data_IF_620292655140
#
_entry.id   IF_620292655140
#
_cell.length_a   1.000
_cell.length_b   1.000
_cell.length_c   1.000
_cell.angle_alpha   90.00
_cell.angle_beta   90.00
_cell.angle_gamma   90.00
#
_symmetry.space_group_name_H-M   'P 1'
#
loop_
_entity.id
_entity.type
_entity.pdbx_description
1 polymer ?
#
# COMPACT_ATOMS: atom_id res chain seq x y z
N UNK A 1 17.08 49.05 -75.15
CA UNK A 1 15.49 49.56 -74.45
C UNK A 1 14.84 48.24 -73.04
N UNK A 2 14.77 48.75 -72.11
CA UNK A 2 14.57 47.78 -71.02
C UNK A 2 13.79 47.23 -70.93
N UNK A 3 13.66 45.67 -70.33
CA UNK A 3 12.75 44.66 -70.16
C UNK A 3 12.43 45.31 -68.57
N UNK A 4 11.10 45.55 -67.99
CA UNK A 4 10.39 45.22 -66.75
C UNK A 4 10.67 44.29 -66.31
N UNK A 5 11.39 43.92 -64.87
CA UNK A 5 11.79 42.46 -64.17
C UNK A 5 10.99 42.69 -63.17
N UNK A 6 9.47 42.02 -62.77
CA UNK A 6 8.86 42.06 -61.20
C UNK A 6 9.69 40.84 -60.66
N UNK A 7 10.04 42.01 -59.41
CA UNK A 7 10.63 41.29 -58.04
C UNK A 7 9.54 41.29 -57.15
N UNK A 8 8.96 40.17 -56.65
CA UNK A 8 8.41 39.86 -55.93
C UNK A 8 9.02 39.84 -54.40
N UNK A 9 8.76 40.50 -53.68
CA UNK A 9 9.21 40.53 -52.31
C UNK A 9 8.87 39.80 -51.22
N UNK A 10 9.23 38.73 -50.92
CA UNK A 10 8.55 37.83 -49.47
C UNK A 10 8.95 38.40 -48.85
N UNK A 11 7.87 38.69 -47.77
CA UNK A 11 8.62 39.21 -46.25
C UNK A 11 8.68 37.79 -45.79
N UNK A 12 10.26 37.45 -45.05
CA UNK A 12 10.19 36.40 -44.50
C UNK A 12 10.23 36.94 -43.14
N UNK A 13 8.79 37.01 -42.22
CA UNK A 13 9.03 37.03 -40.93
C UNK A 13 9.51 36.46 -40.34
N UNK A 14 10.54 36.54 -39.44
CA UNK A 14 11.47 36.10 -38.26
C UNK A 14 10.19 36.09 -37.16
N UNK A 15 9.35 35.03 -37.53
CA UNK A 15 8.81 34.58 -35.91
C UNK A 15 9.52 34.23 -34.89
N UNK A 16 10.38 34.85 -34.05
CA UNK A 16 10.55 34.85 -32.77
C UNK A 16 9.42 34.25 -31.83
N UNK A 17 9.52 32.95 -31.49
CA UNK A 17 8.77 32.66 -30.37
C UNK A 17 9.91 32.61 -29.56
N UNK A 18 9.96 33.37 -28.77
CA UNK A 18 10.30 33.41 -27.00
C UNK A 18 9.71 32.52 -26.46
N UNK A 19 9.91 31.15 -26.45
CA UNK A 19 9.27 30.08 -25.37
C UNK A 19 9.91 31.10 -24.40
N UNK A 20 8.82 31.15 -23.37
CA UNK A 20 9.44 31.86 -21.71
C UNK A 20 9.60 30.38 -21.16
N UNK A 21 10.78 29.73 -21.11
CA UNK A 21 11.59 28.41 -20.31
C UNK A 21 10.84 29.13 -18.90
N UNK A 22 10.06 28.91 -18.44
CA UNK A 22 9.50 29.05 -17.02
C UNK A 22 10.38 28.38 -16.39
N UNK A 23 11.24 28.94 -15.46
CA UNK A 23 12.28 27.85 -14.41
C UNK A 23 11.32 26.82 -14.17
N UNK A 24 11.89 25.48 -14.00
CA UNK A 24 11.33 24.12 -13.75
C UNK A 24 11.57 24.58 -12.61
N UNK A 25 10.46 24.34 -11.22
CA UNK A 25 10.31 24.02 -9.73
C UNK A 25 11.65 23.13 -9.26
N UNK A 26 12.41 23.84 -8.36
CA UNK A 26 13.38 22.61 -7.72
C UNK A 26 12.69 22.28 -6.31
N UNK A 27 13.05 21.38 -6.04
CA UNK A 27 12.27 20.83 -4.37
C UNK A 27 13.29 21.66 -3.27
N UNK A 28 13.02 22.11 -2.25
CA UNK A 28 13.49 22.78 -1.39
C UNK A 28 15.03 21.99 -0.61
N UNK A 29 15.95 22.26 0.18
CA UNK A 29 17.04 21.58 0.89
C UNK A 29 16.87 22.03 2.33
N UNK A 30 16.71 21.05 3.21
CA UNK A 30 17.47 21.02 4.38
C UNK A 30 18.51 20.62 4.92
N UNK A 31 19.12 21.67 5.61
CA UNK A 31 20.58 21.13 5.86
C UNK A 31 20.94 21.40 7.47
N UNK A 32 21.96 20.88 7.84
CA UNK A 32 22.50 21.11 9.36
C UNK A 32 22.15 19.71 10.35
N UNK A 33 21.26 19.49 10.03
CA UNK A 33 20.28 18.13 10.75
C UNK A 33 21.56 17.53 11.30
N UNK A 34 21.37 17.29 12.63
CA UNK A 34 22.04 16.04 12.98
C UNK A 34 21.42 14.94 13.36
N UNK A 35 21.95 13.81 12.29
CA UNK A 35 21.16 12.49 11.83
C UNK A 35 20.94 11.87 12.72
N UNK A 36 22.01 11.25 13.46
CA UNK A 36 22.45 10.33 14.56
C UNK A 36 23.00 10.89 16.52
N UNK A 37 21.78 11.88 16.53
CA UNK A 37 22.62 12.21 18.08
C UNK A 37 22.22 11.24 19.10
N UNK A 38 23.03 11.28 20.35
CA UNK A 38 22.86 10.43 21.19
C UNK A 38 22.64 11.66 22.71
N UNK A 39 21.80 11.23 23.37
CA UNK A 39 21.70 12.11 24.71
C UNK A 39 21.60 11.12 25.43
N UNK A 40 21.67 11.62 27.29
CA UNK A 40 21.44 10.93 27.99
C UNK A 40 19.78 11.19 28.59
N UNK A 41 19.07 10.10 28.79
CA UNK A 41 17.73 10.13 29.10
C UNK A 41 17.51 11.40 30.24
N UNK A 42 16.34 12.31 30.05
CA UNK A 42 16.53 13.54 30.40
C UNK A 42 16.73 14.66 30.07
N UNK A 43 17.71 14.79 28.89
CA UNK A 43 18.63 15.51 28.70
C UNK A 43 17.55 16.21 27.56
N UNK A 44 17.97 17.87 27.66
CA UNK A 44 16.95 18.71 26.64
C UNK A 44 17.42 18.50 25.03
N UNK A 45 16.72 18.36 24.04
CA UNK A 45 16.84 18.10 22.79
C UNK A 45 15.89 18.70 21.44
N UNK A 46 16.44 19.42 21.06
CA UNK A 46 15.78 20.53 20.21
C UNK A 46 15.97 19.93 18.38
N UNK A 47 15.35 18.97 17.98
CA UNK A 47 15.27 18.48 16.48
C UNK A 47 15.75 19.78 15.44
N UNK A 48 15.46 20.88 15.79
CA UNK A 48 15.51 21.92 14.55
C UNK A 48 17.22 22.78 15.20
N UNK A 49 17.86 22.26 15.99
CA UNK A 49 19.27 23.03 16.86
C UNK A 49 20.22 22.66 14.97
N UNK A 50 20.51 24.29 14.97
CA UNK A 50 21.10 24.30 13.73
C UNK A 50 20.44 23.96 12.24
N UNK A 51 19.23 23.67 12.10
CA UNK A 51 18.49 23.01 10.73
C UNK A 51 18.02 24.36 10.26
N UNK A 52 18.48 24.54 8.91
CA UNK A 52 17.68 25.49 7.68
C UNK A 52 17.32 24.71 6.61
N UNK A 53 16.21 25.70 6.07
CA UNK A 53 15.54 25.27 4.94
C UNK A 53 15.55 26.20 4.04
N UNK A 54 16.15 26.14 2.72
CA UNK A 54 15.83 26.94 1.57
C UNK A 54 15.59 26.43 0.32
N UNK A 55 14.94 27.00 -0.38
CA UNK A 55 14.63 26.88 -1.76
C UNK A 55 15.04 28.00 -2.97
N UNK A 56 15.45 27.40 -4.09
CA UNK A 56 15.91 28.60 -5.13
C UNK A 56 14.60 29.17 -5.46
N UNK A 57 13.62 29.20 -5.64
CA UNK A 57 12.42 29.84 -6.25
C UNK A 57 11.59 30.39 -4.86
N UNK A 58 11.40 30.06 -3.63
CA UNK A 58 11.08 30.22 -2.41
C UNK A 58 11.44 30.75 -1.70
N UNK A 59 12.99 30.71 -1.65
CA UNK A 59 13.80 31.64 -0.22
C UNK A 59 14.41 30.64 0.63
N UNK A 60 14.50 31.51 1.96
CA UNK A 60 14.17 30.99 3.30
C UNK A 60 13.08 30.50 3.53
N UNK A 61 13.24 29.08 3.82
CA UNK A 61 11.86 28.19 4.26
C UNK A 61 12.54 27.31 6.00
N UNK A 62 13.07 27.91 6.56
CA UNK A 62 13.65 26.87 7.87
C UNK A 62 12.64 27.80 9.11
N UNK A 63 11.28 28.15 8.78
CA UNK A 63 10.18 28.70 9.72
C UNK A 63 8.98 27.51 8.84
N UNK A 64 9.43 26.95 8.28
CA UNK A 64 8.04 26.74 7.75
C UNK A 64 8.70 24.61 7.79
N UNK A 65 9.85 24.33 8.51
CA UNK A 65 9.93 22.89 8.66
C UNK A 65 8.55 22.44 9.48
N UNK A 66 8.25 21.15 8.85
CA UNK A 66 7.60 20.10 10.34
C UNK A 66 8.23 19.65 10.63
N UNK A 67 8.09 19.32 12.22
CA UNK A 67 8.71 18.09 13.06
C UNK A 67 7.99 16.94 13.47
N UNK A 68 7.67 16.24 12.86
CA UNK A 68 7.29 15.02 12.98
C UNK A 68 7.76 13.47 13.78
N UNK A 69 6.97 12.57 14.29
CA UNK A 69 8.05 11.73 14.83
C UNK A 69 9.05 11.94 16.58
N UNK A 70 8.16 13.00 16.90
CA UNK A 70 9.24 13.23 18.45
C UNK A 70 8.04 14.19 19.12
N UNK A 71 7.91 14.07 20.19
CA UNK A 71 7.26 14.99 21.76
C UNK A 71 8.27 15.56 22.87
N UNK A 72 8.04 16.29 22.87
CA UNK A 72 9.13 16.93 24.11
C UNK A 72 9.41 16.07 25.11
N UNK A 73 8.50 15.26 25.44
CA UNK A 73 8.47 14.19 26.90
C UNK A 73 9.15 13.27 26.91
N UNK A 74 9.49 13.13 25.05
CA UNK A 74 10.03 11.89 24.48
C UNK A 74 12.09 11.60 24.99
N UNK A 75 12.56 12.27 25.68
CA UNK A 75 13.93 12.75 26.15
C UNK A 75 13.45 11.81 27.81
N UNK A 76 12.58 11.86 28.18
CA UNK A 76 12.16 11.01 29.59
C UNK A 76 12.52 9.78 29.26
N UNK A 77 12.29 9.15 28.04
CA UNK A 77 12.37 7.17 27.93
C UNK A 77 13.60 6.87 27.00
N UNK A 78 14.33 5.97 27.53
CA UNK A 78 14.89 5.36 26.73
C UNK A 78 14.35 4.47 25.18
N UNK A 79 14.80 4.77 24.46
CA UNK A 79 14.84 4.17 23.17
C UNK A 79 15.44 4.77 21.98
N UNK A 80 15.28 4.56 20.92
CA UNK A 80 15.48 5.46 19.79
C UNK A 80 14.06 6.00 19.05
N UNK A 81 14.25 6.88 18.33
CA UNK A 81 13.21 7.67 18.26
C UNK A 81 13.38 8.13 16.17
N UNK A 82 12.57 8.26 15.75
CA UNK A 82 12.52 8.50 14.08
C UNK A 82 12.04 9.43 13.88
N UNK A 83 12.91 10.50 13.72
CA UNK A 83 12.39 11.75 13.83
C UNK A 83 12.22 12.53 12.17
N UNK A 84 11.25 12.92 11.85
CA UNK A 84 11.13 13.26 9.96
C UNK A 84 11.09 15.11 10.06
N UNK A 85 12.07 15.66 9.21
CA UNK A 85 11.96 16.88 9.62
C UNK A 85 11.32 17.04 7.86
N UNK A 86 10.23 17.79 7.82
CA UNK A 86 9.78 17.68 5.79
C UNK A 86 9.60 19.54 6.15
N UNK A 87 10.12 19.83 4.56
CA UNK A 87 9.70 21.00 4.08
C UNK A 87 8.76 21.44 2.97
N UNK A 88 7.95 21.84 2.70
CA UNK A 88 7.51 21.83 1.31
C UNK A 88 7.60 23.80 0.47
N UNK A 89 7.40 22.99 -0.52
CA UNK A 89 7.50 25.21 -0.92
C UNK A 89 5.88 25.29 -1.11
N UNK A 90 6.24 26.56 -1.57
CA UNK A 90 4.65 27.01 -2.58
C UNK A 90 4.26 26.44 -3.84
N UNK A 91 4.55 25.12 -4.50
CA UNK A 91 4.27 24.83 -5.63
C UNK A 91 4.41 23.18 -5.47
N UNK A 92 4.43 22.75 -4.20
CA UNK A 92 3.84 21.58 -3.23
C UNK A 92 5.08 20.55 -3.78
N UNK A 93 6.09 20.97 -3.99
CA UNK A 93 6.95 20.25 -4.13
C UNK A 93 8.12 19.71 -2.41
N UNK A 94 8.19 18.98 -2.11
CA UNK A 94 9.24 18.60 -0.55
C UNK A 94 10.05 17.77 -0.73
N UNK A 95 10.52 18.23 0.28
CA UNK A 95 12.19 17.30 0.86
C UNK A 95 12.03 17.30 2.08
N UNK A 96 12.63 15.82 2.86
CA UNK A 96 13.04 15.92 4.27
C UNK A 96 13.98 14.96 4.60
N UNK A 97 14.24 14.64 5.42
CA UNK A 97 15.57 14.37 6.58
C UNK A 97 15.12 13.14 7.75
N UNK A 98 15.71 12.45 7.67
CA UNK A 98 15.47 11.84 9.23
C UNK A 98 16.50 11.71 9.53
N UNK A 99 16.22 11.95 11.00
CA UNK A 99 17.08 11.88 12.56
C UNK A 99 16.73 10.85 13.22
N UNK A 100 18.11 10.12 13.35
CA UNK A 100 18.06 8.68 14.53
C UNK A 100 18.02 9.35 16.41
N UNK A 101 17.50 9.69 16.72
CA UNK A 101 17.82 10.10 18.16
C UNK A 101 17.99 9.00 18.75
N UNK A 102 18.96 8.85 19.76
CA UNK A 102 18.96 7.32 20.83
C UNK A 102 18.95 8.11 22.36
N UNK A 103 18.17 7.83 22.94
CA UNK A 103 17.88 8.18 24.23
C UNK A 103 18.49 7.08 25.06
N UNK A 104 19.87 7.12 25.90
CA UNK A 104 19.99 6.27 26.57
C UNK A 104 19.65 6.62 28.14
N UNK A 105 19.27 4.92 28.55
CA UNK A 105 18.77 4.64 29.76
C UNK A 105 19.88 4.46 30.73
N UNK A 106 19.73 5.14 31.56
CA UNK A 106 20.69 4.09 33.05
C UNK A 106 20.86 2.89 33.19
N UNK A 107 19.67 2.03 33.05
CA UNK A 107 19.58 0.70 32.93
C UNK A 107 19.22 0.00 31.15
N UNK A 108 20.12 -1.61 31.28
CA UNK A 108 20.02 -2.34 30.35
C UNK A 108 18.93 -2.85 30.30
N UNK A 109 17.25 -2.02 30.20
CA UNK A 109 15.86 -2.74 29.41
C UNK A 109 16.33 -3.08 28.45
N UNK A 110 15.44 -4.30 28.04
CA UNK A 110 15.43 -4.29 26.56
C UNK A 110 14.13 -3.78 25.73
N UNK A 111 13.40 -2.93 24.78
CA UNK A 111 12.79 -2.58 24.38
C UNK A 111 11.58 -3.28 23.64
N UNK A 112 10.52 -2.95 24.34
CA UNK A 112 9.04 -3.81 23.66
C UNK A 112 8.93 -3.51 22.16
N UNK A 113 8.64 -5.11 21.28
CA UNK A 113 8.44 -5.12 20.03
C UNK A 113 7.01 -4.66 18.96
N UNK A 114 6.75 -3.71 18.53
CA UNK A 114 5.96 -3.36 17.76
C UNK A 114 5.73 -4.28 16.21
N UNK A 115 5.03 -4.93 15.77
CA UNK A 115 4.70 -5.58 14.66
C UNK A 115 3.01 -5.66 13.92
N UNK A 116 3.17 -5.78 13.07
CA UNK A 116 2.36 -5.53 11.61
C UNK A 116 1.76 -3.74 11.82
N UNK A 117 2.80 -3.44 12.14
CA UNK A 117 2.57 -2.08 11.46
C UNK A 117 2.78 -1.81 10.24
N UNK A 118 1.85 -1.38 9.10
CA UNK A 118 1.57 -0.33 8.32
C UNK A 118 2.29 0.32 7.97
N UNK A 119 3.30 1.03 7.77
CA UNK A 119 3.85 2.21 7.54
C UNK A 119 3.57 2.96 6.40
N UNK A 120 3.06 2.68 5.18
CA UNK A 120 2.67 3.41 4.12
C UNK A 120 1.20 3.52 4.67
N UNK A 121 0.01 4.42 4.31
CA UNK A 121 -1.49 4.01 4.13
C UNK A 121 -2.11 5.00 3.58
N UNK A 122 -3.18 4.68 3.00
CA UNK A 122 -3.89 5.68 2.21
C UNK A 122 -5.28 5.55 2.90
N UNK A 123 -5.88 6.72 3.24
CA UNK A 123 -7.39 6.82 3.45
C UNK A 123 -7.78 7.41 2.42
N UNK A 124 -9.26 7.09 2.31
CA UNK A 124 -9.93 7.80 0.74
C UNK A 124 -11.13 8.98 1.45
N UNK A 125 -11.45 10.14 1.44
CA UNK A 125 -12.35 10.88 2.49
C UNK A 125 -14.08 10.33 2.22
N UNK A 126 -14.31 9.70 3.46
CA UNK A 126 -15.54 9.28 3.57
C UNK A 126 -15.72 8.07 3.63
N UNK A 127 -14.70 7.27 3.14
CA UNK A 127 -14.37 6.10 3.67
C UNK A 127 -14.80 5.10 4.71
N UNK A 128 -15.12 6.04 6.06
CA UNK A 128 -15.49 6.12 7.25
C UNK A 128 -14.47 5.71 8.34
N UNK A 129 -14.56 4.89 9.41
CA UNK A 129 -13.72 4.46 10.39
C UNK A 129 -12.42 4.52 10.05
N UNK A 130 -11.63 5.19 11.03
CA UNK A 130 -10.02 5.08 10.46
C UNK A 130 -9.15 4.78 11.95
N UNK A 131 -8.39 3.95 11.80
CA UNK A 131 -7.74 3.13 12.92
C UNK A 131 -6.09 2.47 12.73
N UNK A 132 -5.43 3.78 12.89
CA UNK A 132 -3.58 3.66 12.97
C UNK A 132 -3.16 2.40 13.40
N UNK A 133 -4.09 1.72 14.40
CA UNK A 133 -3.63 0.59 15.24
C UNK A 133 -3.92 -0.95 14.36
N UNK A 134 -4.72 -0.37 13.59
CA UNK A 134 -5.62 -1.90 12.92
C UNK A 134 -4.36 -3.08 12.79
N UNK A 135 -4.77 -4.12 13.36
CA UNK A 135 -3.63 -5.18 12.96
C UNK A 135 -2.46 -4.88 14.08
N UNK A 136 -2.01 -4.16 14.99
CA UNK A 136 -0.78 -3.62 15.75
C UNK A 136 -0.88 -4.38 16.85
N UNK A 137 0.14 -4.75 16.71
CA UNK A 137 0.67 -5.92 18.48
C UNK A 137 2.10 -5.41 19.05
N UNK A 138 1.83 -5.26 20.25
CA UNK A 138 3.03 -4.98 21.12
C UNK A 138 3.47 -6.50 21.59
N UNK A 139 4.47 -6.48 21.91
CA UNK A 139 4.96 -7.61 22.97
C UNK A 139 6.88 -6.92 23.71
N UNK A 140 6.68 -7.18 24.71
CA UNK A 140 7.64 -7.01 24.94
C UNK A 140 8.09 -8.56 26.45
N UNK A 141 9.72 -8.69 26.47
CA UNK A 141 10.26 -9.91 26.92
C UNK A 141 9.95 -9.82 28.18
N UNK A 142 9.80 -8.90 29.53
CA UNK A 142 9.77 -9.26 30.75
C UNK A 142 8.19 -8.75 30.49
N UNK A 143 7.03 -8.11 30.43
CA UNK A 143 6.26 -7.53 30.01
C UNK A 143 5.02 -8.53 29.78
N UNK A 144 5.37 -9.02 28.53
CA UNK A 144 4.46 -10.25 27.76
C UNK A 144 3.68 -9.42 26.89
N UNK A 145 2.59 -9.61 26.57
CA UNK A 145 1.38 -8.45 25.67
C UNK A 145 1.21 -7.57 25.73
N UNK A 146 1.43 -6.19 25.26
CA UNK A 146 0.92 -4.96 26.28
C UNK A 146 0.55 -4.17 25.03
N UNK A 147 0.22 -4.71 24.03
CA UNK A 147 -0.82 -4.17 22.90
C UNK A 147 -1.97 -2.96 23.49
N UNK A 148 -2.39 -2.90 24.51
CA UNK A 148 -3.57 -2.33 24.73
C UNK A 148 -2.79 -0.83 25.31
N UNK A 149 -1.35 -1.58 25.68
CA UNK A 149 -0.96 0.36 26.07
C UNK A 149 -0.07 1.30 24.57
N UNK A 150 -0.56 0.73 23.56
CA UNK A 150 0.04 1.47 22.22
C UNK A 150 -0.63 2.59 21.84
N UNK A 151 0.16 3.80 22.06
CA UNK A 151 -0.12 4.97 22.25
C UNK A 151 -0.44 5.72 20.65
N UNK A 152 -1.39 6.70 20.28
CA UNK A 152 -1.20 6.81 18.91
C UNK A 152 -0.83 8.53 19.03
N UNK A 153 0.21 9.31 18.72
CA UNK A 153 0.64 10.64 18.92
C UNK A 153 0.32 11.04 17.37
N UNK A 154 1.30 12.54 16.65
CA UNK A 154 0.99 13.14 15.64
C UNK A 154 -0.70 13.74 15.67
N UNK A 155 -1.07 14.78 14.87
CA UNK A 155 -2.24 15.02 14.41
C UNK A 155 -2.20 14.77 12.62
N UNK A 156 -3.69 14.12 12.39
CA UNK A 156 -3.98 14.19 11.24
C UNK A 156 -5.33 14.10 10.85
N UNK A 157 -5.68 14.35 9.57
CA UNK A 157 -7.13 15.07 9.34
C UNK A 157 -7.76 14.05 7.94
N UNK A 158 -9.03 13.52 8.56
CA UNK A 158 -9.61 12.66 7.37
C UNK A 158 -10.24 13.33 6.43
N UNK A 159 -10.69 14.77 6.88
CA UNK A 159 -11.48 15.27 5.65
C UNK A 159 -10.56 16.46 4.63
N UNK A 160 -9.31 16.06 4.75
CA UNK A 160 -8.56 17.33 4.10
C UNK A 160 -7.25 16.10 2.76
N UNK A 161 -7.46 16.37 2.13
CA UNK A 161 -6.58 15.55 1.11
C UNK A 161 -5.18 16.25 1.76
N UNK A 162 -4.22 15.32 1.98
CA UNK A 162 -2.61 15.69 2.34
C UNK A 162 -1.96 14.36 2.91
N UNK A 163 -0.72 14.54 3.51
CA UNK A 163 0.27 13.43 3.86
C UNK A 163 -0.13 14.11 5.54
N UNK A 164 0.17 13.01 6.54
CA UNK A 164 -0.35 12.99 7.60
C UNK A 164 0.67 11.89 8.58
N UNK A 165 1.89 12.37 8.95
CA UNK A 165 2.77 11.34 9.99
C UNK A 165 2.02 11.49 11.14
N UNK A 166 1.64 10.17 11.71
CA UNK A 166 0.78 9.43 12.53
C UNK A 166 2.13 8.52 13.70
N UNK A 167 2.39 8.87 14.61
CA UNK A 167 3.66 7.69 15.64
C UNK A 167 2.65 6.50 16.65
N UNK A 168 3.17 5.74 16.36
CA UNK A 168 2.61 4.79 17.41
C UNK A 168 4.00 4.56 18.43
N UNK A 169 3.50 4.68 19.49
CA UNK A 169 4.41 4.37 20.42
C UNK A 169 3.65 3.41 21.62
N UNK A 170 5.05 2.89 22.31
CA UNK A 170 4.41 1.75 23.86
C UNK A 170 5.84 1.81 24.70
N UNK A 171 5.46 2.36 25.85
CA UNK A 171 6.48 1.90 26.53
C UNK A 171 6.26 1.05 27.86
N UNK A 172 7.56 0.15 27.95
CA UNK A 172 7.34 -1.09 28.86
C UNK A 172 7.47 -0.64 30.39
N UNK A 173 7.55 -1.14 31.34
CA UNK A 173 7.08 -1.20 32.88
C UNK A 173 8.86 -0.42 33.19
N UNK A 174 9.96 -0.52 32.47
CA UNK A 174 10.99 -0.43 32.77
C UNK A 174 11.59 1.13 32.03
N UNK A 175 10.71 1.77 31.60
CA UNK A 175 10.31 2.85 31.01
C UNK A 175 10.93 3.51 29.68
N UNK A 176 11.11 2.17 28.97
CA UNK A 176 11.69 1.99 27.43
C UNK A 176 10.87 2.37 26.41
N UNK A 177 10.90 2.99 26.17
CA UNK A 177 9.72 3.27 24.57
C UNK A 177 10.24 2.87 22.73
N UNK A 178 9.11 2.11 22.60
CA UNK A 178 9.80 1.64 21.37
C UNK A 178 8.52 2.22 20.33
N UNK A 179 8.92 3.00 19.62
CA UNK A 179 8.45 3.78 18.24
C UNK A 179 8.14 3.43 16.64
N UNK A 180 7.17 3.54 16.30
CA UNK A 180 6.40 3.66 14.56
C UNK A 180 6.02 4.37 13.59
N UNK A 181 6.44 4.68 12.79
CA UNK A 181 5.93 6.20 11.83
C UNK A 181 4.74 5.27 10.92
N UNK A 182 3.92 5.81 10.84
CA UNK A 182 2.90 5.63 9.50
C UNK A 182 2.68 6.98 8.96
N UNK A 183 2.82 6.76 8.22
CA UNK A 183 2.83 8.05 7.27
C UNK A 183 0.86 7.60 6.56
N UNK A 184 0.56 8.42 6.41
CA UNK A 184 -0.69 8.78 6.10
C UNK A 184 -1.45 9.48 4.70
N UNK A 185 -1.54 8.80 4.11
CA UNK A 185 -1.70 9.51 2.41
C UNK A 185 -3.52 10.09 2.50
N UNK A 186 -4.32 11.43 3.16
CA UNK A 186 -5.45 11.02 2.51
C UNK A 186 -5.91 11.44 1.40
N UNK A 187 -6.88 11.55 -0.12
CA UNK A 187 -7.16 11.70 -0.67
C UNK A 187 -8.48 11.60 -1.09
N UNK A 188 -8.81 12.53 -2.08
CA UNK A 188 -10.02 11.70 -2.84
C UNK A 188 -10.21 10.97 -3.88
N UNK A 189 -11.52 9.88 -3.69
CA UNK A 189 -11.61 9.01 -4.66
C UNK A 189 -12.15 9.37 -6.14
N UNK A 190 -11.39 9.33 -6.47
CA UNK A 190 -11.98 9.08 -8.28
C UNK A 190 -12.82 8.24 -8.35
N UNK A 191 -13.58 7.32 -7.49
CA UNK A 191 -14.72 6.26 -7.60
C UNK A 191 -16.08 6.95 -7.86
N UNK A 192 -16.88 7.11 -8.86
CA UNK A 192 -17.97 7.95 -9.17
C UNK A 192 -18.95 7.47 -7.94
N UNK A 193 -19.59 8.28 -7.31
CA UNK A 193 -20.89 8.21 -6.67
C UNK A 193 -22.37 7.68 -7.39
N UNK A 194 -22.20 7.79 -8.31
CA UNK A 194 -23.35 7.42 -9.40
C UNK A 194 -22.68 6.51 -10.22
N UNK A 195 -23.91 5.63 -10.70
CA UNK A 195 -23.46 4.51 -11.64
C UNK A 195 -23.43 4.77 -13.17
N UNK A 196 -23.11 4.73 -14.33
CA UNK A 196 -23.58 4.99 -15.77
C UNK A 196 -24.17 4.59 -16.16
N UNK A 197 -25.53 4.77 -17.14
CA UNK A 197 -26.30 4.15 -17.53
C UNK A 197 -26.03 3.69 -19.09
N UNK A 198 -24.67 4.18 -19.52
CA UNK A 198 -24.08 3.15 -20.93
C UNK A 198 -24.02 2.11 -20.58
N UNK A 199 -24.03 1.61 -21.98
CA UNK A 199 -23.74 0.39 -22.22
C UNK A 199 -22.55 -0.03 -21.91
N UNK A 200 -21.93 -0.84 -20.94
CA UNK A 200 -20.63 -1.36 -20.32
C UNK A 200 -20.43 -3.00 -21.10
N UNK A 201 -19.59 -3.35 -21.37
CA UNK A 201 -18.78 -4.89 -21.68
C UNK A 201 -17.50 -5.11 -20.45
N UNK A 202 -18.07 -6.02 -19.62
CA UNK A 202 -16.50 -7.03 -18.72
C UNK A 202 -16.56 -8.26 -19.24
N UNK A 203 -15.27 -8.33 -19.48
CA UNK A 203 -14.69 -9.61 -19.67
C UNK A 203 -13.99 -10.23 -18.69
N UNK A 204 -14.31 -11.41 -17.82
CA UNK A 204 -13.60 -12.24 -17.53
C UNK A 204 -12.67 -13.10 -17.85
N UNK A 205 -11.60 -13.54 -18.05
CA UNK A 205 -10.50 -15.08 -18.76
C UNK A 205 -10.91 -15.59 -16.92
N UNK A 206 -10.59 -17.25 -17.42
CA UNK A 206 -10.26 -18.32 -16.68
C UNK A 206 -9.91 -18.99 -16.90
N UNK A 207 -9.31 -19.95 -16.02
CA UNK A 207 -8.25 -21.54 -16.19
C UNK A 207 -9.41 -22.90 -16.04
N UNK A 208 -10.53 -22.40 -15.74
CA UNK A 208 -11.93 -23.27 -15.11
C UNK A 208 -12.44 -23.96 -16.52
N UNK A 209 -12.85 -25.30 -16.26
CA UNK A 209 -13.80 -26.37 -17.42
C UNK A 209 -14.79 -26.26 -17.51
N UNK A 210 -15.57 -26.70 -18.25
CA UNK A 210 -17.02 -26.38 -18.50
C UNK A 210 -17.96 -26.31 -17.37
N UNK A 211 -18.12 -27.43 -16.33
CA UNK A 211 -19.18 -27.34 -15.63
C UNK A 211 -19.11 -25.84 -14.49
N UNK A 212 -17.63 -25.28 -14.24
CA UNK A 212 -17.07 -24.58 -13.13
C UNK A 212 -17.42 -23.26 -14.11
N UNK A 213 -17.61 -23.10 -15.61
CA UNK A 213 -17.63 -21.92 -16.39
C UNK A 213 -19.12 -21.55 -16.23
N UNK A 214 -20.02 -22.80 -16.89
CA UNK A 214 -21.30 -23.15 -16.61
C UNK A 214 -22.14 -21.90 -15.06
N UNK A 215 -21.06 -22.16 -14.12
CA UNK A 215 -21.68 -21.56 -12.64
C UNK A 215 -21.26 -20.06 -12.85
N UNK A 216 -19.88 -19.82 -13.41
CA UNK A 216 -19.80 -18.66 -13.20
C UNK A 216 -20.92 -17.52 -14.13
N UNK A 217 -21.13 -18.57 -15.42
CA UNK A 217 -22.41 -17.56 -16.05
C UNK A 217 -23.59 -17.44 -15.40
N UNK A 218 -23.89 -18.20 -13.81
CA UNK A 218 -25.11 -17.92 -13.35
C UNK A 218 -25.36 -16.95 -12.40
N UNK A 219 -23.94 -16.53 -12.04
CA UNK A 219 -23.27 -15.47 -11.72
C UNK A 219 -23.61 -14.39 -12.22
N UNK A 220 -22.77 -14.07 -13.71
CA UNK A 220 -22.78 -13.54 -14.42
C UNK A 220 -24.14 -12.78 -14.98
N UNK A 221 -25.37 -13.95 -15.46
CA UNK A 221 -26.75 -13.61 -15.81
C UNK A 221 -27.55 -12.60 -14.43
N UNK A 222 -27.33 -13.33 -12.55
CA UNK A 222 -27.43 -12.63 -11.95
C UNK A 222 -27.35 -11.06 -11.73
N UNK A 223 -25.67 -10.75 -12.11
CA UNK A 223 -25.66 -9.65 -11.84
C UNK A 223 -26.00 -8.58 -13.30
N UNK A 224 -25.77 -9.45 -14.36
CA UNK A 224 -26.32 -8.21 -15.63
C UNK A 224 -28.27 -8.09 -15.03
N UNK A 225 -28.82 -8.84 -14.29
CA UNK A 225 -30.23 -9.09 -13.88
C UNK A 225 -30.26 -7.59 -13.15
N UNK A 226 -29.50 -7.32 -12.29
CA UNK A 226 -29.65 -6.47 -11.37
C UNK A 226 -28.80 -4.92 -11.89
N UNK A 227 -28.10 -5.44 -13.29
CA UNK A 227 -27.13 -4.20 -13.38
C UNK A 227 -27.29 -4.37 -15.94
N UNK A 228 -29.05 -3.89 -15.50
CA UNK A 228 -29.28 -4.27 -17.63
C UNK A 228 -28.57 -3.34 -18.30
N UNK A 229 -27.68 -2.51 -18.19
CA UNK A 229 -26.60 -1.87 -18.92
C UNK A 229 -25.76 -2.95 -19.19
N UNK A 230 -25.20 -3.23 -18.19
CA UNK A 230 -23.86 -4.39 -18.41
C UNK A 230 -24.15 -5.59 -19.12
N UNK A 231 -22.74 -6.01 -19.77
CA UNK A 231 -22.62 -7.46 -20.21
C UNK A 231 -21.72 -7.96 -19.87
N UNK A 232 -21.76 -9.30 -19.30
CA UNK A 232 -20.56 -9.66 -18.89
C UNK A 232 -20.16 -10.89 -19.71
N UNK A 233 -18.75 -11.40 -20.62
CA UNK A 233 -18.90 -11.76 -21.35
C UNK A 233 -17.69 -12.94 -20.84
N UNK A 234 -18.07 -14.18 -20.73
CA UNK A 234 -16.69 -15.26 -20.01
C UNK A 234 -16.76 -16.21 -21.56
N UNK A 235 -15.59 -16.57 -21.49
CA UNK A 235 -15.23 -16.93 -22.64
C UNK A 235 -14.96 -18.67 -22.33
N UNK A 236 -14.64 -19.58 -23.27
CA UNK A 236 -14.37 -20.96 -23.04
C UNK A 236 -13.12 -20.57 -21.94
N UNK A 237 -12.51 -21.33 -20.95
CA UNK A 237 -11.81 -21.66 -19.98
C UNK A 237 -10.46 -21.96 -20.56
N UNK A 238 -9.21 -21.38 -20.28
CA UNK A 238 -7.82 -22.27 -21.25
C UNK A 238 -7.49 -23.31 -20.40
N UNK A 239 -7.87 -23.92 -19.50
CA UNK A 239 -7.82 -25.11 -18.88
C UNK A 239 -7.11 -25.10 -17.87
N UNK A 240 -5.75 -24.45 -17.73
CA UNK A 240 -4.83 -24.25 -16.71
C UNK A 240 -4.21 -23.04 -16.58
N UNK A 241 -3.57 -22.70 -15.17
CA UNK A 241 -3.12 -21.35 -14.79
C UNK A 241 -1.90 -20.57 -15.56
N UNK A 242 -0.77 -21.87 -15.96
CA UNK A 242 0.27 -21.36 -17.04
C UNK A 242 -0.26 -20.83 -18.64
N UNK A 243 -0.95 -21.78 -18.78
CA UNK A 243 -1.88 -21.14 -20.48
C UNK A 243 -2.17 -20.18 -20.18
N UNK A 244 -2.96 -19.18 -18.67
CA UNK A 244 -4.01 -18.51 -18.81
C UNK A 244 -3.13 -17.38 -18.82
N UNK A 245 -1.67 -17.09 -17.98
CA UNK A 245 -0.67 -16.44 -17.69
C UNK A 245 -0.08 -16.17 -18.98
N UNK A 246 0.10 -16.84 -19.87
CA UNK A 246 0.64 -16.62 -20.94
C UNK A 246 -0.35 -15.65 -21.95
N UNK A 247 -0.77 -15.87 -21.75
CA UNK A 247 -2.50 -15.23 -22.45
C UNK A 247 -2.15 -14.44 -22.06
N UNK A 248 -2.37 -13.94 -20.46
CA UNK A 248 -2.18 -12.61 -20.28
C UNK A 248 -1.17 -11.81 -20.23
N UNK A 249 0.07 -12.47 -20.31
CA UNK A 249 1.19 -11.48 -20.37
C UNK A 249 1.35 -10.84 -22.11
N UNK A 250 0.94 -11.89 -22.91
CA UNK A 250 0.41 -11.66 -24.15
C UNK A 250 -0.44 -10.81 -24.46
N UNK A 251 -1.56 -10.39 -24.18
CA UNK A 251 -2.66 -9.28 -23.55
C UNK A 251 -1.99 -7.54 -23.44
N UNK A 252 -1.11 -8.34 -21.84
CA UNK A 252 -0.55 -6.66 -21.41
C UNK A 252 0.26 -6.17 -22.66
N UNK A 253 1.19 -7.29 -23.02
CA UNK A 253 2.01 -6.63 -24.43
C UNK A 253 1.60 -6.12 -25.99
N UNK A 254 0.29 -6.55 -25.98
CA UNK A 254 -0.71 -6.00 -26.90
C UNK A 254 -1.43 -5.22 -26.96
N UNK A 255 -1.70 -4.71 -25.60
CA UNK A 255 -2.79 -3.86 -25.00
C UNK A 255 -4.50 -4.19 -24.99
N UNK A 256 -4.51 -5.77 -24.80
CA UNK A 256 -6.04 -6.47 -24.92
C UNK A 256 -6.29 -6.87 -23.97
N UNK A 257 -6.20 -6.48 -23.03
CA UNK A 257 -6.35 -7.39 -21.45
C UNK A 257 -7.73 -7.26 -21.58
N UNK A 258 -8.30 -8.06 -20.68
CA UNK A 258 -9.84 -8.55 -20.11
C UNK A 258 -9.52 -7.48 -18.95
N UNK A 259 -11.11 -7.49 -18.87
CA UNK A 259 -11.43 -6.37 -17.14
C UNK A 259 -10.99 -7.22 -16.19
N UNK A 260 -11.39 -8.77 -16.21
CA UNK A 260 -10.83 -9.42 -15.07
C UNK A 260 -10.28 -10.37 -15.40
N UNK A 261 -9.27 -10.68 -14.62
CA UNK A 261 -8.94 -12.49 -14.94
C UNK A 261 -8.50 -13.58 -13.33
N UNK A 262 -8.86 -14.23 -13.78
CA UNK A 262 -8.77 -15.32 -12.48
C UNK A 262 -6.48 -15.54 -12.66
N UNK A 263 -6.37 -15.25 -11.27
CA UNK A 263 -4.93 -15.56 -10.95
C UNK A 263 -4.23 -15.89 -9.80
N UNK A 264 -3.18 -16.59 -10.07
CA UNK A 264 -2.72 -16.74 -8.71
C UNK A 264 -1.37 -15.31 -8.05
N UNK A 265 -1.14 -15.29 -6.69
CA UNK A 265 -0.82 -14.22 -6.41
C UNK A 265 0.93 -14.03 -6.63
N UNK A 266 1.52 -14.96 -8.00
CA UNK A 266 2.43 -14.67 -7.87
C UNK A 266 3.15 -14.21 -9.78
N UNK A 267 1.98 -14.55 -10.18
CA UNK A 267 1.33 -14.02 -11.31
C UNK A 267 0.42 -12.96 -11.32
N UNK A 268 0.12 -12.10 -10.46
CA UNK A 268 -0.09 -11.01 -10.57
C UNK A 268 1.24 -9.83 -10.01
N UNK A 269 1.92 -10.29 -9.11
CA UNK A 269 3.31 -9.49 -9.10
C UNK A 269 3.92 -9.24 -10.45
N UNK A 270 3.91 -10.49 -11.32
CA UNK A 270 4.38 -10.35 -13.00
C UNK A 270 3.38 -8.86 -13.87
N UNK A 271 2.36 -9.28 -13.33
CA UNK A 271 1.20 -8.06 -13.84
C UNK A 271 1.51 -6.73 -14.10
N UNK A 272 1.87 -6.76 -12.45
CA UNK A 272 2.57 -5.25 -11.91
C UNK A 272 3.38 -4.62 -12.91
N UNK A 273 4.84 -5.09 -13.01
CA UNK A 273 5.41 -5.05 -13.86
C UNK A 273 5.33 -4.11 -15.03
N UNK A 274 4.52 -4.58 -15.80
CA UNK A 274 3.71 -4.39 -17.13
C UNK A 274 2.31 -2.97 -16.77
N UNK A 275 2.24 -2.87 -15.60
CA UNK A 275 1.20 -1.21 -15.14
C UNK A 275 -0.44 -1.84 -15.16
N UNK A 276 -0.48 -3.29 -15.50
CA UNK A 276 -2.06 -3.74 -15.91
C UNK A 276 -2.69 -4.13 -14.97
N UNK A 277 -2.60 -4.20 -13.55
CA UNK A 277 -3.17 -4.36 -12.87
C UNK A 277 -3.52 -3.01 -11.66
N UNK A 278 -4.92 -2.84 -11.52
CA UNK A 278 -5.63 -1.78 -10.85
C UNK A 278 -5.74 -1.73 -9.38
N UNK A 279 -5.15 -0.67 -8.46
CA UNK A 279 -5.40 -0.85 -7.45
C UNK A 279 -6.66 -0.82 -6.78
N UNK A 280 -7.20 -1.66 -6.29
CA UNK A 280 -8.46 -2.35 -5.82
C UNK A 280 -8.73 -0.98 -4.22
N UNK A 281 -7.89 -0.72 -3.58
CA UNK A 281 -8.26 0.33 -2.42
C UNK A 281 -9.58 1.06 -2.39
N UNK A 282 -9.55 2.23 -3.68
CA UNK A 282 -10.43 2.54 -3.52
C UNK A 282 -11.55 2.23 -3.84
N UNK A 283 -11.72 1.20 -4.74
CA UNK A 283 -13.06 0.41 -4.84
C UNK A 283 -13.55 -0.06 -3.60
N UNK A 284 -12.51 -0.73 -2.79
CA UNK A 284 -13.09 -1.76 -1.71
C UNK A 284 -13.21 -0.87 -0.56
N UNK A 285 -12.55 0.36 -0.16
CA UNK A 285 -13.18 1.25 0.76
C UNK A 285 -13.99 2.16 0.19
N UNK A 286 -14.79 2.29 -0.41
CA UNK A 286 -16.08 3.29 -1.33
C UNK A 286 -17.02 3.44 -0.51
N UNK A 287 -17.38 4.03 0.33
CA UNK A 287 -19.11 4.73 1.15
C UNK A 287 -19.42 4.15 0.50
N UNK A 288 -19.95 4.26 -0.80
CA UNK A 288 -21.38 3.62 -1.94
C UNK A 288 -20.94 2.74 -2.02
N UNK A 289 -19.86 2.08 -2.78
CA UNK A 289 -19.85 0.76 -3.75
C UNK A 289 -18.97 -0.70 -2.85
N UNK A 290 -18.60 0.21 -1.80
CA UNK A 290 -17.52 -0.57 -0.87
C UNK A 290 -18.08 -2.35 -0.67
N UNK A 291 -16.65 -2.94 -0.08
CA UNK A 291 -16.79 -3.98 0.65
C UNK A 291 -17.16 -3.77 2.42
N UNK A 292 -18.04 -3.23 2.77
CA UNK A 292 -18.48 -2.44 4.23
C UNK A 292 -19.87 -2.78 4.91
N UNK A 293 -20.39 -2.93 5.86
CA UNK A 293 -21.61 -2.93 6.67
C UNK A 293 -21.53 -4.80 6.29
N UNK A 294 -22.68 -5.21 6.20
CA UNK A 294 -23.46 -6.47 5.65
C UNK A 294 -22.06 -7.47 5.03
N UNK A 295 -22.09 -6.67 3.82
CA UNK A 295 -20.76 -6.95 3.06
C UNK A 295 -19.59 -7.03 3.42
N UNK A 296 -19.04 -6.84 4.72
CA UNK A 296 -17.61 -6.41 4.70
C UNK A 296 -16.48 -7.03 4.18
N UNK A 297 -15.46 -6.41 4.14
CA UNK A 297 -14.23 -7.20 3.76
C UNK A 297 -13.76 -8.17 4.83
N UNK A 298 -14.22 -7.84 5.73
CA UNK A 298 -13.94 -8.67 7.05
C UNK A 298 -14.64 -9.87 7.39
N UNK A 299 -15.50 -10.34 6.41
CA UNK A 299 -16.17 -11.32 6.46
C UNK A 299 -15.12 -12.70 5.76
N UNK A 300 -14.43 -12.28 4.22
CA UNK A 300 -13.60 -12.91 3.98
C UNK A 300 -12.30 -13.52 4.94
N UNK A 301 -11.87 -14.86 5.16
CA UNK A 301 -10.60 -15.01 6.22
C UNK A 301 -9.37 -14.66 5.83
N UNK A 302 -9.13 -13.96 7.03
CA UNK A 302 -8.16 -13.01 6.83
C UNK A 302 -6.61 -13.67 5.60
N UNK A 303 -6.25 -14.56 6.14
CA UNK A 303 -4.96 -15.16 5.39
C UNK A 303 -5.32 -15.18 4.11
N UNK A 304 -6.53 -15.12 3.69
CA UNK A 304 -6.70 -15.60 2.16
C UNK A 304 -6.62 -14.08 1.37
N UNK A 305 -7.33 -13.26 2.13
CA UNK A 305 -7.00 -11.57 1.60
C UNK A 305 -5.40 -11.11 1.98
N UNK A 306 -4.77 -11.32 2.74
CA UNK A 306 -3.60 -10.79 2.81
C UNK A 306 -2.01 -11.29 1.75
N UNK A 307 -2.91 -12.23 1.07
CA UNK A 307 -2.05 -12.87 -0.13
C UNK A 307 -2.31 -12.25 -1.19
N UNK A 308 -3.06 -10.98 -1.28
CA UNK A 308 -3.54 -10.28 -2.41
C UNK A 308 -3.59 -8.73 -2.19
N UNK A 309 -2.59 -8.37 -1.15
CA UNK A 309 -1.82 -7.04 -0.17
C UNK A 309 -0.37 -7.11 -0.43
N UNK A 310 0.43 -8.24 -0.48
CA UNK A 310 1.88 -8.48 0.00
C UNK A 310 2.67 -7.83 -1.11
N UNK A 311 2.28 -7.01 -1.92
CA UNK A 311 3.30 -6.56 -3.54
C UNK A 311 3.74 -5.00 -2.64
N UNK A 312 3.82 -4.36 -1.78
CA UNK A 312 4.30 -3.20 -1.89
C UNK A 312 4.27 -2.69 -0.32
N UNK A 313 4.66 -2.04 0.43
CA UNK A 313 4.87 -1.64 1.73
C UNK A 313 3.75 -1.09 2.07
N UNK A 314 2.64 -0.66 1.19
CA UNK A 314 1.06 -0.25 1.93
C UNK A 314 -0.07 -1.19 1.82
N UNK A 315 0.32 -2.36 1.75
CA UNK A 315 -0.58 -3.53 1.51
C UNK A 315 -1.79 -3.21 0.64
N UNK A 316 -1.07 -3.13 -0.73
CA UNK A 316 -2.44 -1.72 -1.84
C UNK A 316 -2.62 -3.91 -2.24
N UNK A 317 -4.38 -3.49 -1.78
CA UNK A 317 -5.39 -5.19 -2.83
C UNK A 317 -4.95 -4.55 -4.18
N UNK A 318 -4.11 -5.37 -5.06
CA UNK A 318 -4.35 -5.94 -6.34
C UNK A 318 -5.09 -7.05 -6.79
N UNK A 319 -5.44 -7.90 -6.02
CA UNK A 319 -6.44 -8.68 -6.51
C UNK A 319 -7.50 -9.12 -5.38
N UNK A 320 -8.28 -9.66 -5.18
CA UNK A 320 -9.84 -10.51 -4.36
C UNK A 320 -9.46 -12.09 -4.21
N UNK A 321 -9.74 -12.79 -3.47
CA UNK A 321 -9.76 -14.27 -3.42
C UNK A 321 -10.94 -14.59 -3.99
N UNK A 322 -10.76 -15.10 -4.79
CA UNK A 322 -12.19 -15.86 -5.72
C UNK A 322 -12.06 -17.51 -5.40
N UNK A 323 -10.87 -18.43 -5.88
CA UNK A 323 -11.38 -19.74 -5.32
C UNK A 323 -9.94 -20.30 -4.62
N UNK A 324 -9.96 -20.63 -3.74
CA UNK A 324 -8.67 -20.84 -3.22
C UNK A 324 -8.38 -22.33 -2.66
N UNK A 325 -7.38 -22.80 -2.82
CA UNK A 325 -7.10 -24.30 -1.99
C UNK A 325 -6.22 -23.97 -0.98
N UNK A 326 -5.78 -25.13 -0.76
CA UNK A 326 -5.15 -25.84 0.58
C UNK A 326 -4.63 -27.20 0.84
N UNK A 327 -3.44 -27.16 0.83
CA UNK A 327 -2.33 -28.33 0.98
C UNK A 327 -3.54 -28.89 2.22
N UNK A 328 -3.90 -30.67 1.85
CA UNK A 328 -4.23 -31.82 2.56
C UNK A 328 -3.55 -33.09 2.54
N UNK A 329 -3.14 -33.44 3.94
CA UNK A 329 -2.03 -34.83 3.49
C UNK A 329 -3.71 -35.67 3.63
N UNK A 330 -3.73 -36.81 2.56
CA UNK A 330 -4.94 -37.43 2.32
C UNK A 330 -4.25 -39.51 2.23
N UNK A 331 -4.55 -39.92 3.70
CA UNK A 331 -3.95 -41.04 3.64
C UNK A 331 -5.26 -42.33 3.74
N UNK A 332 -4.53 -43.20 3.00
CA UNK A 332 -5.58 -44.41 3.36
C UNK A 332 -5.36 -44.98 4.55
N UNK A 333 -6.80 -45.03 5.19
CA UNK A 333 -6.93 -45.50 6.62
C UNK A 333 -6.75 -47.15 6.74
N UNK A 334 -7.53 -47.78 5.69
CA UNK A 334 -7.37 -49.06 6.09
C UNK A 334 -6.01 -49.80 5.62
N UNK A 335 -5.17 -49.07 4.77
CA UNK A 335 -3.79 -49.21 4.49
C UNK A 335 -2.77 -49.11 6.31
N UNK A 336 -3.05 -48.09 6.62
CA UNK A 336 -2.60 -47.66 8.07
C UNK A 336 -2.94 -48.83 9.40
N UNK A 337 -4.23 -49.47 8.90
CA UNK A 337 -4.60 -50.18 10.04
C UNK A 337 -4.47 -51.52 9.74
N UNK A 338 -4.45 -52.07 8.64
CA UNK A 338 -3.93 -53.38 8.30
C UNK A 338 -2.41 -53.46 8.42
N UNK A 339 -1.35 -52.17 8.51
CA UNK A 339 0.35 -52.48 8.97
C UNK A 339 0.71 -52.46 10.28
N UNK A 340 -0.94 -52.05 11.07
CA UNK A 340 -0.52 -51.72 12.14
C UNK A 340 0.48 -49.93 12.46
N UNK A 341 -0.13 -49.67 12.19
CA UNK A 341 0.50 -48.05 11.71
C UNK A 341 -0.45 -46.88 12.48
N UNK A 342 0.00 -46.19 13.46
CA UNK A 342 -0.67 -44.90 13.90
C UNK A 342 -0.84 -44.14 12.48
N UNK A 343 -2.11 -43.09 12.81
CA UNK A 343 -2.33 -41.69 12.05
C UNK A 343 -1.09 -40.52 12.50
N UNK A 344 -0.41 -40.34 10.92
CA UNK A 344 0.61 -39.57 10.77
C UNK A 344 -0.20 -38.01 11.35
N UNK A 345 0.97 -37.60 12.02
CA UNK A 345 0.51 -36.45 12.89
C UNK A 345 2.30 -35.24 12.80
N UNK A 346 3.00 -35.80 12.73
CA UNK A 346 3.94 -34.97 11.68
C UNK A 346 4.78 -35.90 10.56
N UNK A 347 5.59 -34.96 9.77
CA UNK A 347 5.85 -35.20 8.79
C UNK A 347 7.46 -36.31 8.90
N UNK A 348 7.47 -36.54 10.20
CA UNK A 348 8.76 -37.64 10.83
C UNK A 348 8.09 -38.92 10.60
N UNK A 349 6.30 -39.29 11.26
CA UNK A 349 5.25 -40.46 11.40
C UNK A 349 5.24 -40.49 9.89
N UNK A 350 5.11 -39.80 8.49
CA UNK A 350 5.33 -39.92 7.27
C UNK A 350 6.53 -40.67 6.90
N UNK A 351 7.81 -40.07 7.22
CA UNK A 351 8.67 -40.95 6.22
C UNK A 351 8.69 -42.05 7.64
N UNK A 352 8.72 -42.53 8.61
CA UNK A 352 8.64 -44.08 9.11
C UNK A 352 7.87 -45.01 8.90
N UNK A 353 6.99 -44.14 8.27
CA UNK A 353 5.39 -45.14 8.05
C UNK A 353 6.05 -45.56 6.36
N UNK A 354 7.26 -45.12 5.63
CA UNK A 354 7.87 -45.29 4.56
C UNK A 354 8.34 -45.94 4.30
N UNK A 355 8.19 -47.22 3.73
CA UNK A 355 9.09 -48.85 3.54
C UNK A 355 10.69 -48.32 3.29
N UNK A 356 11.71 -49.00 3.42
CA UNK A 356 12.79 -48.45 3.16
C UNK A 356 13.98 -48.87 2.15
#
# INVERSE_FOLDING_TARGET
MKKIAFTVLVLLGILTLSACATKRNQAPEILGADLNPVIQQGDEYDPLEGVTASDDEDGDLTSSIVVSGFEADDVNFAGTYVITLTVTDSQVESASVTINLTVEGTTAVLPPVLSGVVTQQTYYIGSGAYDPKAGVTAVDPVDGVITDLIEVTGTYLLTAAGTYNITLRVTNSGGVRATATIVLTVRVSDVPLTLTTDPITITLWHAMGEANQALLQKYADSFQLLYPNVTVVIPAGVGNYDTLKNNMINAITGDAMPNMVQSYPDHVAEYLNGNAVLNLNPYINSAAWGLNGADSIDDIIESYLEENSQYDAAGTYYSLPFNKSTEVMIYNKTAFDALELDEPVTWQDVIDAAPA
#
